data_IF_458618901100
#
_entry.id   IF_458618901100
#
_cell.length_a   1.000
_cell.length_b   1.000
_cell.length_c   1.000
_cell.angle_alpha   90.00
_cell.angle_beta   90.00
_cell.angle_gamma   90.00
#
_symmetry.space_group_name_H-M   'P 1'
#
loop_
_entity.id
_entity.type
_entity.pdbx_description
1 polymer ?
#
# COMPACT_ATOMS: atom_id res chain seq x y z
N UNK A 1 7.82 -13.05 -8.76
CA UNK A 1 7.84 -12.68 -7.63
C UNK A 1 6.50 -12.37 -7.35
N UNK A 2 6.04 -14.22 -6.88
CA UNK A 2 4.29 -13.48 -5.82
C UNK A 2 4.24 -13.51 -5.12
N UNK A 3 4.94 -12.19 -4.09
CA UNK A 3 4.54 -11.77 -3.00
C UNK A 3 3.17 -12.64 -1.91
N UNK A 4 2.94 -13.17 -0.96
CA UNK A 4 2.00 -14.04 -0.40
C UNK A 4 1.05 -13.01 -0.50
N UNK A 5 -0.13 -13.64 -1.18
CA UNK A 5 -1.57 -12.74 -1.08
C UNK A 5 -2.08 -12.37 0.54
N UNK A 6 -1.72 -11.42 0.92
CA UNK A 6 -1.86 -10.85 2.35
C UNK A 6 -3.03 -10.68 2.09
N UNK A 7 -4.15 -11.42 2.81
CA UNK A 7 -5.85 -10.78 3.09
C UNK A 7 -5.76 -9.75 3.80
N UNK A 8 -5.48 -8.63 3.03
CA UNK A 8 -5.95 -7.25 3.72
C UNK A 8 -7.69 -7.01 3.54
N UNK A 9 -7.70 -6.43 4.87
CA UNK A 9 -8.82 -5.94 5.21
C UNK A 9 -9.37 -5.23 4.24
N UNK A 10 -10.82 -4.62 4.50
CA UNK A 10 -11.63 -3.44 3.24
C UNK A 10 -10.92 -2.66 3.71
N UNK A 11 -10.42 -1.80 5.11
CA UNK A 11 -10.28 -0.97 5.32
C UNK A 11 -8.50 -0.50 5.00
N UNK A 12 -7.83 -1.41 5.20
CA UNK A 12 -6.21 -1.27 4.58
C UNK A 12 -6.54 -1.71 3.39
N UNK A 13 -7.37 -1.93 2.24
CA UNK A 13 -7.44 -2.44 0.94
C UNK A 13 -8.11 -0.54 0.56
N UNK A 14 -8.69 0.23 1.02
CA UNK A 14 -9.74 1.54 1.07
C UNK A 14 -8.22 2.35 0.95
N UNK A 15 -7.33 2.06 2.01
CA UNK A 15 -6.05 2.66 2.05
C UNK A 15 -4.84 3.17 0.94
N UNK A 16 -4.85 1.26 0.75
CA UNK A 16 -4.08 1.54 -0.27
C UNK A 16 -4.26 1.89 -1.83
N UNK A 17 -5.79 1.56 -1.84
CA UNK A 17 -6.40 2.21 -3.03
C UNK A 17 -6.24 4.24 -2.89
N UNK A 18 -6.43 4.38 -2.29
CA UNK A 18 -5.90 5.76 -2.00
C UNK A 18 -4.73 7.00 -2.07
N UNK A 19 -3.65 5.69 -1.38
CA UNK A 19 -2.22 5.77 -1.77
C UNK A 19 -1.91 5.53 -3.37
N UNK A 20 -2.63 4.90 -3.80
CA UNK A 20 -1.86 4.41 -5.20
C UNK A 20 -2.90 5.23 -5.76
N UNK A 21 -4.31 6.07 -5.67
CA UNK A 21 -4.95 7.12 -6.90
C UNK A 21 -3.73 8.52 -6.55
N UNK A 22 -3.41 8.16 -5.35
CA UNK A 22 -2.47 10.03 -5.13
C UNK A 22 -1.01 9.83 -5.74
N UNK A 23 -0.72 8.50 -5.97
CA UNK A 23 0.25 8.36 -6.48
C UNK A 23 0.18 8.36 -8.47
N UNK A 24 -1.11 7.71 -8.51
CA UNK A 24 -1.19 8.36 -9.99
C UNK A 24 -1.95 9.63 -10.94
N UNK A 25 -2.35 10.33 -9.92
CA UNK A 25 -2.47 11.69 -9.77
C UNK A 25 -0.95 12.17 -10.24
N UNK A 26 0.20 12.25 -9.21
CA UNK A 26 1.23 13.11 -9.68
C UNK A 26 1.89 12.14 -10.72
N UNK A 27 1.91 11.20 -10.73
CA UNK A 27 2.74 10.52 -12.05
C UNK A 27 1.88 10.99 -13.74
N UNK A 28 0.34 11.39 -13.80
CA UNK A 28 0.03 12.28 -14.30
C UNK A 28 0.22 13.64 -14.55
N UNK A 29 0.82 14.26 -13.90
CA UNK A 29 0.82 15.95 -13.88
C UNK A 29 2.73 15.58 -14.09
N UNK A 30 3.24 14.40 -13.99
CA UNK A 30 4.26 14.36 -14.52
C UNK A 30 5.70 14.08 -13.45
N UNK A 31 5.38 13.85 -12.29
CA UNK A 31 6.25 13.72 -10.95
C UNK A 31 6.16 12.17 -10.85
N UNK A 32 7.44 11.76 -11.47
CA UNK A 32 7.21 10.15 -11.49
C UNK A 32 8.23 9.41 -10.19
N UNK A 33 9.32 10.51 -9.43
CA UNK A 33 10.03 10.27 -8.69
C UNK A 33 8.88 9.97 -7.13
N UNK A 34 8.10 9.55 -6.54
CA UNK A 34 7.47 9.35 -5.10
C UNK A 34 7.18 8.49 -4.33
N UNK A 35 9.08 8.53 -3.47
CA UNK A 35 9.23 7.68 -2.22
C UNK A 35 8.05 7.48 -1.26
N UNK A 36 7.33 8.47 -1.40
CA UNK A 36 6.49 9.14 -0.34
C UNK A 36 5.46 8.24 -0.53
N UNK A 37 4.68 7.70 -1.56
CA UNK A 37 3.79 7.16 -1.95
C UNK A 37 4.17 5.48 -1.62
N UNK A 38 5.48 5.44 -2.14
CA UNK A 38 5.73 3.58 -1.77
C UNK A 38 5.96 3.48 -0.29
N UNK A 39 6.86 4.62 0.38
CA UNK A 39 7.11 4.21 1.77
C UNK A 39 5.44 3.99 2.53
N UNK A 40 4.23 4.96 1.81
CA UNK A 40 2.75 4.92 2.35
C UNK A 40 2.29 3.36 2.46
N UNK A 41 2.51 3.26 1.28
CA UNK A 41 1.93 1.80 0.23
C UNK A 41 2.43 0.43 1.17
N UNK A 42 3.74 1.04 1.30
CA UNK A 42 5.04 -0.21 2.18
C UNK A 42 3.94 -0.59 3.72
N UNK A 43 3.67 0.52 4.30
CA UNK A 43 3.29 0.37 6.09
C UNK A 43 2.08 0.11 5.69
N UNK A 44 1.08 0.47 4.83
CA UNK A 44 0.01 -0.81 5.37
C UNK A 44 0.29 -2.40 5.21
N UNK A 45 1.02 -2.28 4.20
CA UNK A 45 1.83 -3.76 4.03
C UNK A 45 2.18 -4.21 5.01
N UNK A 46 3.27 -4.10 5.59
CA UNK A 46 3.46 -4.01 6.94
C UNK A 46 2.77 -4.31 7.95
N UNK A 47 1.87 -3.65 8.01
CA UNK A 47 0.76 -3.32 8.81
C UNK A 47 -0.56 -4.66 8.77
N UNK A 48 -0.41 -4.97 7.85
CA UNK A 48 -1.12 -6.07 7.42
C UNK A 48 -0.72 -7.38 7.35
N UNK A 49 1.27 -7.52 7.49
CA UNK A 49 1.98 -8.76 7.82
C UNK A 49 1.73 -8.56 9.42
N UNK A 50 1.75 -7.31 9.99
CA UNK A 50 1.91 -7.35 11.74
C UNK A 50 0.98 -7.76 12.28
N UNK A 51 -0.47 -7.85 11.74
CA UNK A 51 -1.60 -8.15 12.21
C UNK A 51 -1.97 -10.07 11.69
N UNK A 52 -1.51 -10.21 10.54
CA UNK A 52 -1.56 -11.29 10.08
C UNK A 52 -0.66 -12.51 11.11
N UNK A 53 0.82 -11.86 11.44
CA UNK A 53 1.46 -12.71 12.51
C UNK A 53 1.06 -12.34 13.65
N UNK A 54 0.29 -11.81 14.28
CA UNK A 54 -0.09 -11.62 15.61
C UNK A 54 -1.27 -12.31 15.70
N UNK A 55 -2.30 -12.79 14.50
CA UNK A 55 -3.44 -13.75 14.77
C UNK A 55 -2.94 -15.27 14.64
N UNK A 56 -1.47 -15.43 14.66
CA UNK A 56 -1.33 -16.55 14.84
C UNK A 56 -0.58 -17.01 16.12
#
# INVERSE_FOLDING_TARGET
MSEPKLKLTLWERARLFGIEAQGVKRAAAGIEDQPDIDRRAERVREQARKRAAKKK
#
